data_IF_463407516478
#
_entry.id   IF_463407516478
#
_cell.length_a   1.000
_cell.length_b   1.000
_cell.length_c   1.000
_cell.angle_alpha   90.00
_cell.angle_beta   90.00
_cell.angle_gamma   90.00
#
_symmetry.space_group_name_H-M   'P 1'
#
loop_
_entity.id
_entity.type
_entity.pdbx_description
1 polymer ?
#
# COMPACT_ATOMS: atom_id res chain seq x y z
N UNK A 1 -12.87 -6.27 -34.20
CA UNK A 1 -12.24 -4.92 -33.80
C UNK A 1 -11.52 -5.19 -32.84
N UNK A 2 -10.11 -4.57 -33.49
CA UNK A 2 -9.45 -3.82 -32.25
C UNK A 2 -9.89 -2.84 -31.61
N UNK A 3 -9.82 -2.98 -30.07
CA UNK A 3 -10.26 -1.81 -29.12
C UNK A 3 -9.03 -1.26 -28.57
N UNK A 4 -8.54 -0.14 -29.60
CA UNK A 4 -7.85 1.11 -29.49
C UNK A 4 -7.60 1.81 -27.97
N UNK A 5 -8.52 1.50 -27.31
CA UNK A 5 -8.69 1.96 -25.98
C UNK A 5 -8.62 1.25 -24.63
N UNK A 6 -8.43 0.75 -23.45
CA UNK A 6 -9.00 -0.08 -22.20
C UNK A 6 -9.99 0.26 -21.64
N UNK A 7 -10.36 -0.61 -21.36
CA UNK A 7 -11.43 -0.28 -20.31
C UNK A 7 -11.81 0.82 -19.14
N UNK A 8 -10.44 1.55 -18.78
CA UNK A 8 -9.58 2.43 -17.95
C UNK A 8 -9.76 3.93 -18.81
N UNK A 9 -9.67 3.88 -20.18
CA UNK A 9 -9.36 4.88 -21.19
C UNK A 9 -7.97 4.88 -21.93
N UNK A 10 -7.44 4.28 -21.15
CA UNK A 10 -5.95 4.58 -21.96
C UNK A 10 -6.05 3.70 -23.23
N UNK A 11 -4.90 4.36 -24.23
CA UNK A 11 -4.92 3.81 -25.62
C UNK A 11 -4.32 3.24 -26.04
N UNK A 12 -4.45 2.03 -26.73
CA UNK A 12 -4.14 0.47 -27.02
C UNK A 12 -3.71 0.86 -28.23
N UNK A 13 -2.25 0.75 -28.43
CA UNK A 13 -1.85 0.93 -30.51
C UNK A 13 -1.28 -0.51 -30.65
N UNK A 14 -1.09 -1.32 -29.42
CA UNK A 14 -0.43 -2.71 -30.54
C UNK A 14 -0.91 -3.63 -29.11
N UNK A 15 -0.93 -4.93 -29.86
CA UNK A 15 -0.83 -6.55 -28.89
C UNK A 15 0.24 -6.40 -27.52
N UNK A 16 1.43 -4.94 -28.15
CA UNK A 16 2.14 -4.98 -27.29
C UNK A 16 2.16 -3.60 -26.06
N UNK A 17 0.98 -2.88 -25.88
CA UNK A 17 0.50 -2.56 -25.23
C UNK A 17 -0.34 -2.94 -23.78
N UNK A 18 -0.39 -4.63 -24.57
CA UNK A 18 -1.42 -5.39 -23.30
C UNK A 18 0.00 -6.07 -22.44
N UNK A 19 -0.65 -6.46 -21.58
CA UNK A 19 0.09 -7.95 -20.41
C UNK A 19 -0.14 -9.09 -21.42
N UNK A 20 0.53 -10.42 -20.80
CA UNK A 20 0.38 -11.54 -20.65
C UNK A 20 -1.23 -12.28 -20.35
N UNK A 21 -1.57 -11.42 -19.21
CA UNK A 21 -2.65 -11.77 -18.80
C UNK A 21 -3.81 -11.05 -19.54
N UNK A 22 -3.66 -10.20 -20.12
CA UNK A 22 -4.59 -9.01 -21.42
C UNK A 22 -4.72 -7.92 -20.68
N UNK A 23 -3.79 -7.42 -19.52
CA UNK A 23 -4.43 -6.08 -18.80
C UNK A 23 -3.35 -5.17 -19.41
N UNK A 24 -4.09 -4.00 -19.65
CA UNK A 24 -3.24 -3.02 -20.13
C UNK A 24 -1.83 -2.61 -19.57
N UNK A 25 -0.70 -2.30 -20.10
CA UNK A 25 0.53 -1.93 -19.73
C UNK A 25 0.32 -0.68 -18.58
N UNK A 26 -0.20 0.29 -19.22
CA UNK A 26 -0.64 1.56 -18.08
C UNK A 26 -1.02 1.30 -17.42
N UNK A 27 -2.57 0.80 -17.06
CA UNK A 27 -3.41 0.49 -16.12
C UNK A 27 -2.05 -0.37 -15.02
N UNK A 28 -1.46 -1.29 -15.48
CA UNK A 28 -0.67 -2.12 -14.32
C UNK A 28 0.11 -0.64 -13.59
N UNK A 29 1.04 -0.15 -14.71
CA UNK A 29 1.89 1.13 -14.13
C UNK A 29 1.03 2.07 -13.10
N UNK A 30 -0.22 2.27 -13.38
CA UNK A 30 -1.13 3.03 -12.47
C UNK A 30 -1.49 2.52 -11.43
N UNK A 31 -1.71 0.91 -11.28
CA UNK A 31 -2.11 0.45 -9.90
C UNK A 31 -0.65 0.01 -9.11
N UNK A 32 -0.06 -0.79 -9.73
CA UNK A 32 1.64 -0.82 -9.14
C UNK A 32 1.93 0.83 -8.71
N UNK A 33 1.77 2.08 -9.39
CA UNK A 33 1.54 3.37 -8.70
C UNK A 33 0.95 3.60 -7.68
N UNK A 34 -0.13 3.48 -7.37
CA UNK A 34 -1.47 3.42 -6.21
C UNK A 34 -1.15 2.41 -5.05
N UNK A 35 -0.32 1.34 -5.13
CA UNK A 35 0.02 0.37 -4.43
C UNK A 35 1.53 0.95 -4.05
N UNK A 36 2.39 1.49 -4.71
CA UNK A 36 3.61 2.02 -4.11
C UNK A 36 3.24 3.03 -2.99
N UNK A 37 2.19 4.23 -3.27
CA UNK A 37 1.78 5.54 -2.82
C UNK A 37 1.20 4.93 -1.07
N UNK A 38 0.52 3.71 -1.37
CA UNK A 38 -0.32 2.75 0.04
C UNK A 38 0.34 2.99 0.33
N UNK A 39 1.71 1.88 0.30
CA UNK A 39 2.27 0.54 0.94
C UNK A 39 3.42 2.12 1.53
N UNK A 40 3.67 3.17 0.58
CA UNK A 40 4.44 4.38 1.58
C UNK A 40 4.08 5.19 2.76
N UNK A 41 2.86 5.17 2.68
CA UNK A 41 1.96 5.43 3.42
C UNK A 41 1.45 5.04 4.61
N UNK A 42 1.58 3.55 4.32
CA UNK A 42 1.29 2.79 5.52
C UNK A 42 2.74 2.43 6.49
N UNK A 43 4.05 2.53 5.49
CA UNK A 43 4.70 2.51 6.14
C UNK A 43 5.85 3.79 7.36
N UNK A 44 4.93 5.23 6.30
CA UNK A 44 4.98 6.30 7.58
C UNK A 44 4.58 6.58 8.47
N UNK A 45 3.32 5.98 8.81
CA UNK A 45 2.47 5.88 9.82
C UNK A 45 2.99 4.68 10.78
N UNK A 46 3.72 3.87 10.50
CA UNK A 46 4.56 2.67 11.20
C UNK A 46 5.44 3.39 12.21
N UNK A 47 6.22 3.75 11.18
CA UNK A 47 7.34 5.00 11.22
C UNK A 47 7.10 5.90 12.63
N UNK A 48 6.03 6.74 12.98
CA UNK A 48 5.52 7.49 13.57
C UNK A 48 5.24 7.36 15.08
N UNK A 49 4.39 5.88 14.95
CA UNK A 49 4.10 5.05 16.08
C UNK A 49 5.61 4.05 16.65
N UNK A 50 6.52 3.93 16.02
CA UNK A 50 7.85 3.60 16.60
C UNK A 50 8.54 4.66 17.13
N UNK A 51 8.78 5.45 16.10
CA UNK A 51 9.34 7.04 16.66
C UNK A 51 8.84 7.87 18.15
N UNK A 52 7.63 7.01 18.07
CA UNK A 52 6.79 7.27 19.69
C UNK A 52 6.83 6.27 20.72
N UNK A 53 7.77 5.32 20.08
CA UNK A 53 8.06 4.10 21.39
C UNK A 53 7.45 3.07 21.36
N UNK A 54 6.30 2.88 20.15
CA UNK A 54 5.50 1.90 19.50
C UNK A 54 6.29 0.92 19.28
N UNK A 55 5.66 -1.00 19.38
CA UNK A 55 6.96 -1.67 18.90
C UNK A 55 5.96 -2.62 18.12
N UNK A 56 5.81 -3.00 16.76
CA UNK A 56 5.39 -3.66 15.97
C UNK A 56 5.94 -5.07 15.82
N UNK A 57 7.51 -5.36 15.91
CA UNK A 57 8.10 -6.35 16.78
C UNK A 57 8.80 -6.53 17.47
N UNK A 58 8.88 -7.70 18.69
CA UNK A 58 9.40 -7.46 19.23
C UNK A 58 10.40 -9.59 19.15
N UNK A 59 12.13 -9.65 19.22
CA UNK A 59 12.80 -10.74 19.06
C UNK A 59 12.47 -10.82 17.65
N UNK A 60 12.11 -10.20 16.79
CA UNK A 60 11.74 -10.89 15.16
C UNK A 60 10.19 -11.57 14.89
N UNK A 61 10.00 -11.08 16.19
CA UNK A 61 8.02 -12.07 15.78
C UNK A 61 7.28 -10.67 15.75
N UNK A 62 6.46 -11.00 15.21
CA UNK A 62 5.41 -9.49 15.16
C UNK A 62 4.50 -9.67 16.28
N UNK A 63 4.29 -8.30 17.32
CA UNK A 63 3.63 -8.62 18.27
C UNK A 63 2.26 -8.44 17.69
N UNK A 64 0.98 -9.24 18.67
CA UNK A 64 -0.28 -9.64 18.87
C UNK A 64 -0.73 -7.86 18.66
N UNK A 65 -1.68 -8.41 18.13
CA UNK A 65 -2.49 -6.36 17.62
C UNK A 65 -3.00 -5.90 18.61
N UNK A 66 -3.89 -6.27 19.79
CA UNK A 66 -4.07 -5.36 20.95
C UNK A 66 -3.16 -5.31 21.89
N UNK A 67 -1.87 -6.10 21.49
CA UNK A 67 -0.71 -4.91 22.49
C UNK A 67 -0.30 -3.93 21.95
N UNK A 68 -0.07 -4.09 20.25
CA UNK A 68 0.37 -2.97 19.57
C UNK A 68 -0.98 -1.51 20.09
N UNK A 69 -2.26 -1.78 19.77
CA UNK A 69 -3.38 -1.36 20.50
C UNK A 69 -3.46 -0.56 21.93
N UNK A 70 -2.77 -1.29 22.90
CA UNK A 70 -2.48 -1.02 24.28
C UNK A 70 -1.48 0.30 24.17
N UNK A 71 0.00 -0.32 23.89
CA UNK A 71 1.19 0.76 22.95
C UNK A 71 0.88 1.96 22.63
N UNK A 72 0.03 2.05 21.53
CA UNK A 72 -0.67 3.24 20.89
C UNK A 72 -1.55 4.02 21.57
N UNK A 73 -2.30 3.45 22.68
CA UNK A 73 -3.14 4.06 23.36
C UNK A 73 -2.52 4.74 24.90
N UNK A 74 -1.80 3.83 24.88
CA UNK A 74 -0.68 4.43 26.55
C UNK A 74 0.48 5.95 25.60
N UNK A 75 0.79 5.73 24.46
CA UNK A 75 0.81 6.94 23.75
C UNK A 75 0.43 7.96 23.68
N UNK A 76 -0.50 7.86 22.75
CA UNK A 76 -1.56 8.93 21.99
C UNK A 76 -3.07 9.28 22.66
N UNK A 77 -3.55 8.43 24.31
CA UNK A 77 -4.28 8.54 24.35
C UNK A 77 -4.82 9.74 25.82
N UNK A 78 -5.54 9.99 26.26
CA UNK A 78 -6.05 11.21 26.41
C UNK A 78 -5.23 10.96 27.84
N UNK A 79 -4.51 11.90 28.56
CA UNK A 79 -4.17 11.84 29.83
C UNK A 79 -5.16 12.80 30.53
N UNK A 80 -5.26 11.80 31.65
CA UNK A 80 -6.33 12.25 32.74
C UNK A 80 -5.62 12.81 33.59
#
# INVERSE_FOLDING_TARGET
>A
MYQSVCQRGHEIRSSADRTVSGYCRSCKRDDDRRDRIAKRAALDVVRVFEAAGVRFVDNGQPVAAEEVAAQIAAVFGPQV
#
